data_IF_643497394224
#
_entry.id   IF_643497394224
#
_cell.length_a   1.000
_cell.length_b   1.000
_cell.length_c   1.000
_cell.angle_alpha   90.00
_cell.angle_beta   90.00
_cell.angle_gamma   90.00
#
_symmetry.space_group_name_H-M   'P 1'
#
loop_
_entity.id
_entity.type
_entity.pdbx_description
1 polymer ?
#
# COMPACT_ATOMS: atom_id res chain seq x y z
N UNK A 1 6.89 7.14 0.72
CA UNK A 1 6.75 5.90 0.35
C UNK A 1 6.41 4.83 1.52
N UNK A 2 5.41 4.10 1.88
CA UNK A 2 5.64 3.51 2.80
C UNK A 2 4.90 1.74 2.23
N UNK A 3 5.67 0.97 3.06
CA UNK A 3 5.36 -0.59 3.30
C UNK A 3 4.40 -0.52 4.46
N UNK A 4 3.10 -1.06 4.37
CA UNK A 4 2.36 -1.73 5.52
C UNK A 4 1.52 -2.87 5.53
N UNK A 5 1.68 -3.56 6.33
CA UNK A 5 1.10 -4.80 6.67
C UNK A 5 -0.13 -5.37 6.72
N UNK A 6 -0.63 -6.35 5.85
CA UNK A 6 -1.85 -6.31 5.91
C UNK A 6 -2.71 -6.52 7.65
N UNK A 7 -4.05 -5.23 7.69
CA UNK A 7 -4.70 -5.28 8.79
C UNK A 7 -4.90 -6.72 9.50
N UNK A 8 -5.50 -8.09 8.73
CA UNK A 8 -5.92 -9.34 9.20
C UNK A 8 -4.55 -10.15 8.84
N UNK A 9 -3.50 -10.01 9.38
CA UNK A 9 -2.00 -10.93 9.49
C UNK A 9 -2.09 -12.29 9.27
N UNK A 10 -3.77 -12.74 10.05
CA UNK A 10 -3.54 -14.67 10.39
C UNK A 10 -4.50 -15.18 8.86
N UNK A 11 -5.44 -14.00 8.38
CA UNK A 11 -6.03 -14.68 7.25
C UNK A 11 -4.65 -14.36 5.66
N UNK A 12 -3.67 -13.57 6.42
CA UNK A 12 -2.70 -12.85 5.13
C UNK A 12 -1.03 -12.83 5.31
N UNK A 13 -0.80 -14.01 5.79
CA UNK A 13 0.19 -13.66 6.48
C UNK A 13 1.42 -12.99 5.60
N UNK A 14 1.48 -13.23 4.50
CA UNK A 14 2.63 -13.11 3.44
C UNK A 14 2.34 -11.86 2.25
N UNK A 15 1.12 -11.08 2.86
CA UNK A 15 0.70 -10.11 2.31
C UNK A 15 0.78 -8.54 2.75
N UNK A 16 1.66 -7.71 1.76
CA UNK A 16 2.20 -6.55 2.27
C UNK A 16 1.49 -5.54 1.47
N UNK A 17 1.47 -4.34 1.36
CA UNK A 17 0.78 -3.05 0.82
C UNK A 17 1.97 -1.68 0.92
N UNK A 18 1.73 -1.60 -0.53
CA UNK A 18 2.43 -0.34 -0.95
C UNK A 18 1.99 0.53 -1.12
N UNK A 19 1.84 1.67 -0.38
CA UNK A 19 1.66 3.12 -0.38
C UNK A 19 2.44 3.92 -1.47
N UNK A 20 1.62 4.09 -2.51
CA UNK A 20 2.67 5.06 -3.95
C UNK A 20 1.75 6.37 -3.88
N UNK A 21 2.55 7.54 -4.18
CA UNK A 21 2.03 8.59 -4.86
C UNK A 21 1.71 8.97 -6.30
N UNK A 22 0.73 8.74 -6.58
CA UNK A 22 0.60 9.36 -8.26
C UNK A 22 -0.45 10.39 -8.54
N UNK A 23 0.00 11.22 -8.96
CA UNK A 23 -0.62 12.94 -9.50
C UNK A 23 -0.87 13.21 -7.83
N UNK A 24 -1.18 13.29 -7.17
CA UNK A 24 -1.43 13.53 -5.63
C UNK A 24 -2.53 12.55 -5.25
N UNK A 25 -2.29 11.54 -5.28
CA UNK A 25 -3.44 10.42 -5.28
C UNK A 25 -2.88 9.05 -4.73
N UNK A 26 -2.71 8.93 -3.23
CA UNK A 26 -2.57 7.51 -2.96
C UNK A 26 -3.16 6.16 -3.57
N UNK A 27 -2.55 5.82 -3.77
CA UNK A 27 -3.02 4.40 -3.75
C UNK A 27 -1.99 3.03 -3.18
N UNK A 28 -3.14 2.16 -2.74
CA UNK A 28 -2.36 1.16 -1.89
C UNK A 28 -2.51 -0.12 -2.97
N UNK A 29 -1.10 -1.32 -3.23
CA UNK A 29 -0.86 -2.17 -4.08
C UNK A 29 -0.52 -3.42 -2.93
N UNK A 30 -1.39 -4.19 -3.02
CA UNK A 30 -0.91 -5.27 -2.57
C UNK A 30 0.30 -6.24 -2.96
N UNK A 31 0.79 -6.41 -2.16
CA UNK A 31 1.62 -7.83 -3.07
C UNK A 31 1.89 -8.78 -1.84
N UNK A 32 2.74 -9.79 -2.73
CA UNK A 32 3.48 -11.27 -2.13
C UNK A 32 4.73 -11.21 -2.03
N UNK A 33 5.68 -11.67 -1.25
CA UNK A 33 7.06 -11.65 -2.04
C UNK A 33 7.41 -12.71 -1.38
N UNK A 34 8.23 -13.39 -2.41
CA UNK A 34 9.60 -14.48 -2.47
C UNK A 34 10.92 -14.07 -2.42
N UNK A 35 11.85 -15.03 -2.17
CA UNK A 35 12.98 -15.25 -1.88
C UNK A 35 13.41 -14.97 -3.30
N UNK A 36 12.97 -14.82 -4.34
CA UNK A 36 13.26 -14.64 -6.05
C UNK A 36 12.40 -13.40 -6.43
N UNK A 37 11.08 -13.09 -6.52
CA UNK A 37 10.64 -11.94 -7.03
C UNK A 37 8.84 -11.66 -6.00
N UNK A 38 8.55 -10.45 -6.22
CA UNK A 38 7.66 -9.43 -5.86
C UNK A 38 6.32 -9.60 -6.85
N UNK A 39 4.82 -10.37 -6.56
CA UNK A 39 3.87 -10.47 -7.37
C UNK A 39 3.23 -9.17 -6.66
N UNK A 40 3.15 -8.42 -7.89
CA UNK A 40 1.74 -7.36 -7.48
C UNK A 40 0.26 -7.76 -7.85
N UNK A 41 -0.35 -7.30 -6.69
CA UNK A 41 -1.95 -7.32 -7.29
C UNK A 41 -2.36 -6.06 -8.14
N UNK A 42 -3.49 -6.43 -7.66
CA UNK A 42 -4.20 -4.74 -8.08
C UNK A 42 -4.06 -3.45 -7.54
N UNK A 43 -4.26 -2.67 -8.23
CA UNK A 43 -3.76 -1.08 -7.45
C UNK A 43 -5.09 -0.84 -7.06
N UNK A 44 -5.08 -0.10 -5.82
CA UNK A 44 -6.54 0.02 -5.19
C UNK A 44 -6.22 1.78 -5.24
N UNK A 45 -7.17 2.76 -5.09
CA UNK A 45 -7.14 3.58 -4.80
C UNK A 45 -7.42 4.03 -3.68
N UNK A 46 -6.68 4.88 -2.88
CA UNK A 46 -7.43 5.18 -1.23
C UNK A 46 -7.44 6.52 -0.99
N UNK A 47 -8.44 6.91 -0.95
CA UNK A 47 -8.36 8.26 -0.19
C UNK A 47 -8.12 8.44 1.15
N UNK A 48 -8.42 7.48 1.99
CA UNK A 48 -7.86 7.24 3.08
C UNK A 48 -6.53 7.40 3.58
N UNK A 49 -5.64 6.71 2.70
CA UNK A 49 -4.31 6.94 2.46
C UNK A 49 -3.82 8.56 1.83
N UNK A 50 -4.68 9.06 0.96
CA UNK A 50 -4.16 10.36 0.30
C UNK A 50 -4.14 11.34 1.40
N UNK A 51 -5.00 11.19 2.75
CA UNK A 51 -5.68 11.66 3.76
C UNK A 51 -4.43 11.84 4.80
N UNK A 52 -4.09 10.43 4.86
CA UNK A 52 -2.44 10.38 5.72
C UNK A 52 -2.06 10.54 5.25
N UNK A 53 -1.49 10.73 4.63
CA UNK A 53 -0.14 10.50 4.08
C UNK A 53 0.51 11.27 3.10
N UNK A 54 -0.71 11.87 2.62
CA UNK A 54 -0.53 12.99 1.40
C UNK A 54 -0.75 14.53 2.14
N UNK A 55 -2.36 14.78 2.27
CA UNK A 55 -2.56 15.86 2.85
C UNK A 55 -2.15 16.46 4.42
N UNK A 56 -1.19 14.87 5.43
CA UNK A 56 -0.87 15.88 6.14
C UNK A 56 0.44 16.32 6.32
N UNK A 57 1.14 16.14 4.93
CA UNK A 57 2.37 17.17 4.54
C UNK A 57 2.23 18.14 3.64
N UNK A 58 1.10 18.93 3.26
CA UNK A 58 0.76 19.78 3.50
C UNK A 58 0.03 21.11 4.22
N UNK A 59 0.28 20.59 5.10
CA UNK A 59 0.27 21.74 6.17
C UNK A 59 1.32 22.50 7.23
#
# INVERSE_FOLDING_TARGET
>A
MDVIKHPNPSKYPNQRMFIINIENYAYLIPFVEDEKQIFLKTIIPSRKATKQYLEVNNG
#
